data_IF_835148149010
#
_entry.id   IF_835148149010
#
_cell.length_a   1.000
_cell.length_b   1.000
_cell.length_c   1.000
_cell.angle_alpha   90.00
_cell.angle_beta   90.00
_cell.angle_gamma   90.00
#
_symmetry.space_group_name_H-M   'P 1'
#
loop_
_entity.id
_entity.type
_entity.pdbx_description
1 polymer ?
#
# COMPACT_ATOMS: atom_id res chain seq x y z
N UNK A 1 6.00 5.26 4.32
CA UNK A 1 5.08 4.74 3.35
C UNK A 1 5.60 4.04 2.51
N UNK A 2 4.94 3.14 1.65
CA UNK A 2 5.80 2.67 0.20
C UNK A 2 5.20 3.12 -1.08
N UNK A 3 5.43 3.67 -1.83
CA UNK A 3 5.38 4.31 -2.94
C UNK A 3 5.29 3.07 -4.52
N UNK A 4 4.30 2.78 -4.86
CA UNK A 4 3.94 1.26 -5.66
C UNK A 4 3.36 1.99 -7.28
N UNK A 5 3.86 1.43 -8.02
CA UNK A 5 3.38 1.50 -9.39
C UNK A 5 3.01 -0.64 -9.90
N UNK A 6 1.88 -0.31 -10.36
CA UNK A 6 1.22 -1.19 -10.38
C UNK A 6 0.90 -1.41 -12.26
N UNK A 7 1.74 -1.63 -12.99
CA UNK A 7 1.43 -1.80 -15.10
C UNK A 7 0.22 -2.84 -15.23
N UNK A 8 -0.32 -2.40 -16.23
CA UNK A 8 -1.63 -2.90 -16.85
C UNK A 8 -0.90 -4.19 -17.94
N UNK A 9 0.11 -3.51 -18.28
CA UNK A 9 0.81 -4.09 -19.59
C UNK A 9 2.12 -4.62 -18.81
N UNK A 10 3.21 -5.46 -19.56
CA UNK A 10 4.50 -5.57 -19.40
C UNK A 10 5.82 -4.14 -19.74
N UNK A 11 6.33 -3.96 -19.14
CA UNK A 11 6.87 -2.59 -19.65
C UNK A 11 8.64 -2.79 -19.22
N UNK A 12 9.67 -1.92 -20.10
CA UNK A 12 10.55 -1.98 -20.13
C UNK A 12 11.26 -0.59 -20.96
N UNK A 13 10.66 0.02 -21.25
CA UNK A 13 10.82 1.38 -21.92
C UNK A 13 11.05 2.93 -21.16
N UNK A 14 11.22 3.73 -21.22
CA UNK A 14 11.53 5.17 -20.66
C UNK A 14 9.85 5.78 -19.81
N UNK A 15 10.22 5.61 -18.43
CA UNK A 15 9.58 5.88 -17.38
C UNK A 15 9.53 7.56 -17.73
N UNK A 16 9.04 8.20 -18.47
CA UNK A 16 9.47 9.97 -18.82
C UNK A 16 9.07 10.48 -17.77
N UNK A 17 8.02 10.67 -17.03
CA UNK A 17 7.25 11.65 -15.71
C UNK A 17 6.50 11.16 -14.77
N UNK A 18 6.67 11.30 -13.87
CA UNK A 18 5.89 11.17 -12.64
C UNK A 18 5.54 12.38 -11.79
N UNK A 19 4.12 12.79 -11.39
CA UNK A 19 3.73 13.64 -10.32
C UNK A 19 2.63 12.97 -9.94
N UNK A 20 3.36 12.87 -8.29
CA UNK A 20 1.85 12.61 -7.26
C UNK A 20 2.17 13.40 -6.22
N UNK A 21 0.82 14.01 -5.38
CA UNK A 21 0.79 14.29 -4.28
C UNK A 21 0.14 13.16 -3.10
N UNK A 22 0.90 13.33 -1.88
CA UNK A 22 0.43 12.88 -0.59
C UNK A 22 -0.40 13.96 0.46
N UNK A 23 -1.19 13.45 0.73
CA UNK A 23 -2.06 14.32 2.02
C UNK A 23 -2.40 14.04 3.15
N UNK A 24 -2.14 14.63 4.15
CA UNK A 24 -2.50 14.02 5.22
C UNK A 24 -3.66 15.00 6.48
N UNK A 25 -3.91 14.66 7.23
CA UNK A 25 -4.96 15.63 8.19
C UNK A 25 -3.45 16.15 9.09
N UNK A 26 -3.46 17.75 8.97
CA UNK A 26 -2.35 18.79 9.71
C UNK A 26 -2.84 18.29 11.16
N UNK A 27 -3.72 18.03 11.87
CA UNK A 27 -3.86 18.14 13.55
C UNK A 27 -3.15 17.34 14.05
N UNK A 28 -2.88 15.64 13.21
CA UNK A 28 -2.33 14.83 14.10
C UNK A 28 -1.31 14.91 14.58
N UNK A 29 0.06 16.29 13.51
CA UNK A 29 1.43 16.66 13.73
C UNK A 29 2.19 15.60 13.30
N UNK A 30 1.61 14.74 12.70
CA UNK A 30 2.40 13.65 11.54
C UNK A 30 3.28 14.60 10.86
N UNK A 31 4.58 13.89 10.26
CA UNK A 31 5.50 14.33 9.21
C UNK A 31 5.73 13.38 8.25
N UNK A 32 6.12 13.88 6.76
CA UNK A 32 6.87 13.00 5.89
C UNK A 32 8.22 13.44 5.48
N UNK A 33 9.46 12.47 6.28
CA UNK A 33 11.26 12.05 6.59
C UNK A 33 11.21 12.33 4.88
N UNK A 34 12.10 12.27 4.25
CA UNK A 34 13.45 12.32 3.18
C UNK A 34 13.26 10.94 2.51
N UNK A 35 12.41 11.19 1.48
CA UNK A 35 12.26 9.87 0.81
C UNK A 35 13.48 8.99 -0.26
N UNK A 36 13.20 7.73 0.18
CA UNK A 36 14.50 7.24 -0.04
C UNK A 36 13.95 6.58 -1.57
N UNK A 37 15.16 6.47 -2.76
CA UNK A 37 14.68 5.21 -3.73
C UNK A 37 15.96 4.37 -3.82
N UNK A 38 15.98 3.59 -4.16
CA UNK A 38 16.69 2.29 -4.12
C UNK A 38 16.73 2.05 -5.48
N UNK A 39 17.85 1.10 -6.20
CA UNK A 39 18.50 1.22 -7.62
C UNK A 39 17.54 -0.52 -8.21
N UNK A 40 16.62 -0.33 -9.31
CA UNK A 40 17.31 0.48 -10.35
C UNK A 40 16.13 1.88 -10.25
N UNK A 41 15.08 1.56 -9.47
CA UNK A 41 13.93 2.66 -9.72
C UNK A 41 14.65 3.97 -9.58
N UNK A 42 15.71 4.39 -8.78
CA UNK A 42 16.20 5.89 -8.87
C UNK A 42 17.26 5.87 -9.70
N UNK A 43 17.71 5.21 -10.75
CA UNK A 43 18.17 5.03 -12.32
C UNK A 43 17.49 5.32 -13.32
N UNK A 44 15.78 4.74 -13.39
CA UNK A 44 15.29 4.91 -14.51
C UNK A 44 14.53 6.02 -14.08
N UNK A 45 13.76 6.70 -12.81
CA UNK A 45 13.12 7.47 -12.38
C UNK A 45 13.71 8.18 -11.26
N UNK A 46 14.21 8.75 -11.09
CA UNK A 46 14.55 9.91 -10.29
C UNK A 46 13.59 10.61 -9.35
N UNK A 47 12.93 10.72 -8.40
CA UNK A 47 12.06 11.32 -8.23
C UNK A 47 12.40 12.29 -6.94
N UNK A 48 12.32 13.48 -7.02
CA UNK A 48 12.19 14.88 -6.06
C UNK A 48 10.93 14.86 -5.47
N UNK A 49 11.32 15.43 -4.12
CA UNK A 49 10.20 16.09 -3.32
C UNK A 49 10.11 17.97 -4.05
N UNK A 50 8.91 18.43 -4.72
CA UNK A 50 8.27 19.47 -5.62
C UNK A 50 8.28 20.75 -4.08
N UNK A 51 9.13 21.11 -3.92
CA UNK A 51 8.95 22.14 -2.40
C UNK A 51 8.55 21.90 -1.59
N UNK A 52 8.52 22.37 -0.20
CA UNK A 52 7.71 22.54 0.59
C UNK A 52 6.13 21.93 1.32
N UNK A 53 6.05 21.29 2.26
CA UNK A 53 4.84 20.83 2.54
C UNK A 53 4.32 22.58 2.62
N UNK A 54 2.75 21.80 1.47
CA UNK A 54 1.31 22.98 1.66
C UNK A 54 0.66 22.71 2.20
N UNK A 55 -0.08 23.41 2.99
CA UNK A 55 -1.22 23.83 3.77
C UNK A 55 -2.31 24.18 3.07
N UNK A 56 -3.72 23.52 2.91
CA UNK A 56 -4.85 23.90 2.74
C UNK A 56 -6.14 23.55 3.62
N UNK A 57 -6.75 24.32 4.27
CA UNK A 57 -7.44 24.31 5.51
C UNK A 57 -6.89 23.01 6.47
N UNK A 58 -7.14 22.08 6.87
CA UNK A 58 -6.70 21.45 7.73
C UNK A 58 -5.71 20.40 7.44
N UNK A 59 -5.40 20.42 5.87
CA UNK A 59 -4.50 19.45 5.29
C UNK A 59 -3.29 19.89 5.05
N UNK A 60 -1.77 19.07 5.18
CA UNK A 60 -1.20 18.93 4.71
C UNK A 60 -0.87 18.39 3.76
N UNK A 61 0.01 18.84 2.39
CA UNK A 61 0.24 18.43 0.78
C UNK A 61 1.76 18.83 0.52
N UNK A 62 2.42 17.26 0.33
CA UNK A 62 3.43 17.36 -0.45
C UNK A 62 3.76 16.49 -1.77
N UNK A 63 4.21 17.55 -2.90
CA UNK A 63 4.32 17.43 -4.25
C UNK A 63 5.36 16.53 -4.37
N UNK A 64 5.16 15.42 -5.03
CA UNK A 64 6.70 14.60 -5.69
C UNK A 64 6.58 14.72 -6.89
N UNK A 65 7.96 14.91 -8.21
CA UNK A 65 7.78 14.87 -9.02
C UNK A 65 9.66 14.41 -9.76
N UNK A 66 9.28 12.70 -10.51
CA UNK A 66 10.43 12.17 -11.58
C UNK A 66 10.13 12.24 -12.44
N UNK A 67 11.15 12.43 -13.17
CA UNK A 67 11.69 12.57 -14.95
C UNK A 67 12.66 11.32 -14.78
N UNK A 68 12.54 10.56 -15.76
CA UNK A 68 13.33 9.47 -16.18
C UNK A 68 13.90 9.56 -17.99
N UNK A 69 14.79 9.83 -18.19
CA UNK A 69 15.52 9.64 -19.58
C UNK A 69 16.19 8.37 -20.22
N UNK A 70 16.09 7.25 -19.35
CA UNK A 70 16.93 5.96 -19.63
C UNK A 70 15.68 4.95 -19.65
N UNK A 71 15.89 3.93 -20.89
CA UNK A 71 15.07 2.61 -20.57
C UNK A 71 14.76 1.88 -18.89
N UNK A 72 13.94 1.05 -18.34
CA UNK A 72 14.01 0.42 -17.79
C UNK A 72 15.41 -0.78 -17.70
N UNK A 73 14.63 -1.30 -19.19
CA UNK A 73 16.24 -2.60 -19.39
C UNK A 73 17.56 -2.06 -19.57
N UNK A 74 18.00 -0.75 -19.52
CA UNK A 74 19.39 -0.09 -19.92
C UNK A 74 19.61 -0.18 -18.62
N UNK A 75 19.16 -0.55 -17.03
CA UNK A 75 18.95 -0.56 -15.77
C UNK A 75 18.80 -2.17 -15.64
N UNK A 76 18.45 -3.24 -16.04
CA UNK A 76 17.98 -4.57 -16.01
C UNK A 76 16.60 -4.83 -15.01
N UNK A 77 15.82 -3.51 -15.21
CA UNK A 77 14.44 -3.97 -14.55
C UNK A 77 13.80 -3.83 -16.00
N UNK A 78 12.18 -4.42 -15.71
CA UNK A 78 11.10 -4.91 -16.36
C UNK A 78 10.10 -5.17 -15.66
N UNK A 79 9.38 -4.38 -15.95
CA UNK A 79 7.66 -4.14 -15.14
C UNK A 79 6.99 -5.37 -15.61
N UNK A 80 5.66 -6.17 -15.14
CA UNK A 80 5.47 -6.96 -15.67
C UNK A 80 3.65 -6.71 -15.13
N UNK A 81 3.05 -7.06 -16.12
CA UNK A 81 1.34 -6.63 -15.48
C UNK A 81 1.21 -7.31 -14.71
N UNK A 82 0.31 -6.45 -13.83
CA UNK A 82 -0.34 -6.51 -12.52
C UNK A 82 0.56 -6.47 -11.57
N UNK A 83 1.72 -6.87 -11.38
CA UNK A 83 3.09 -6.74 -10.20
C UNK A 83 3.24 -5.19 -9.61
N UNK A 84 3.35 -5.52 -8.37
CA UNK A 84 3.39 -4.11 -7.48
C UNK A 84 4.97 -4.15 -7.46
N UNK A 85 5.48 -2.82 -7.88
CA UNK A 85 6.91 -2.37 -7.95
C UNK A 85 6.56 -1.11 -6.98
N UNK A 86 7.47 -1.25 -5.61
CA UNK A 86 8.15 -0.24 -4.94
C UNK A 86 8.96 1.10 -5.42
N UNK A 87 8.77 2.26 -5.98
CA UNK A 87 9.52 2.88 -6.54
C UNK A 87 10.12 4.12 -5.91
N UNK A 88 9.73 4.49 -4.43
CA UNK A 88 9.87 5.07 -3.65
C UNK A 88 9.75 4.64 -2.03
N UNK A 89 10.33 4.87 -0.89
CA UNK A 89 10.29 5.05 -0.01
C UNK A 89 10.17 6.32 0.90
N UNK A 90 9.21 6.31 1.67
CA UNK A 90 9.08 7.76 2.67
C UNK A 90 8.81 7.51 4.04
N UNK A 91 9.76 7.63 4.82
CA UNK A 91 9.55 7.32 6.32
C UNK A 91 8.44 8.71 6.76
N UNK A 92 7.84 8.01 7.82
CA UNK A 92 6.91 8.76 8.48
C UNK A 92 7.08 8.75 9.90
N UNK A 93 6.67 10.12 10.40
CA UNK A 93 7.05 10.32 12.43
C UNK A 93 5.25 10.79 12.38
N UNK A 94 4.97 10.41 13.47
CA UNK A 94 3.40 10.06 13.97
C UNK A 94 2.40 9.33 13.46
N UNK A 95 1.54 10.04 13.35
CA UNK A 95 0.34 8.95 13.12
C UNK A 95 -0.53 9.81 12.50
N UNK A 96 -0.95 9.54 10.72
CA UNK A 96 -1.65 9.84 10.25
C UNK A 96 -2.47 8.99 8.99
N UNK A 97 -3.41 9.28 8.37
CA UNK A 97 -3.96 8.67 7.16
C UNK A 97 -3.38 9.32 6.01
N UNK A 98 -2.08 9.09 5.55
CA UNK A 98 -1.48 9.38 4.02
C UNK A 98 -2.18 8.82 2.84
N UNK A 99 -2.61 9.75 2.11
CA UNK A 99 -3.07 9.29 0.56
C UNK A 99 -2.15 10.23 -0.52
N UNK A 100 -2.27 9.50 -1.28
CA UNK A 100 -1.76 9.61 -2.71
C UNK A 100 -3.43 10.06 -3.07
N UNK A 101 -3.76 11.67 -3.47
CA UNK A 101 -4.66 12.31 -3.78
C UNK A 101 -4.57 12.59 -5.38
N UNK A 102 -5.46 12.66 -6.05
CA UNK A 102 -6.02 14.42 -7.15
C UNK A 102 -7.30 15.03 -6.49
N UNK A 103 -7.45 15.88 -5.99
CA UNK A 103 -8.49 16.52 -5.53
C UNK A 103 -8.45 18.24 -5.75
N UNK A 104 -9.20 19.11 -4.92
CA UNK A 104 -9.93 20.52 -5.73
C UNK A 104 -8.13 21.16 -5.90
N UNK A 105 -7.58 20.77 -4.89
CA UNK A 105 -5.93 21.32 -4.46
C UNK A 105 -4.91 21.01 -5.45
N UNK A 106 -4.97 19.72 -6.04
CA UNK A 106 -4.14 19.21 -6.79
C UNK A 106 -4.33 19.69 -8.11
N UNK A 107 -5.49 19.74 -8.58
CA UNK A 107 -6.68 20.08 -9.94
C UNK A 107 -6.12 22.00 -10.31
N UNK A 108 -5.57 22.59 -9.23
CA UNK A 108 -5.51 24.28 -8.94
C UNK A 108 -4.12 23.99 -9.83
N UNK A 109 -4.19 25.19 -11.45
CA UNK A 109 -2.87 25.17 -11.90
C UNK A 109 -1.63 25.80 -11.43
N UNK A 110 -1.83 26.49 -10.51
CA UNK A 110 -0.84 26.78 -9.75
C UNK A 110 -0.01 26.18 -8.49
N UNK A 111 -0.71 24.77 -8.17
CA UNK A 111 0.11 24.00 -7.58
C UNK A 111 0.70 23.09 -8.24
N UNK A 112 0.78 22.90 -9.56
CA UNK A 112 1.20 21.56 -10.33
C UNK A 112 1.24 20.64 -9.72
N UNK A 113 0.30 20.21 -9.47
CA UNK A 113 0.02 19.09 -8.02
C UNK A 113 -0.45 17.88 -9.05
N UNK A 114 -1.57 18.01 -10.08
CA UNK A 114 -1.83 16.54 -10.45
C UNK A 114 -1.16 15.58 -10.70
N UNK A 115 -1.99 14.50 -10.24
CA UNK A 115 -1.35 13.22 -10.13
C UNK A 115 -1.12 12.85 -12.10
N UNK A 116 0.00 12.32 -12.08
CA UNK A 116 0.45 12.31 -13.92
C UNK A 116 1.90 11.39 -13.93
N UNK A 117 1.15 10.38 -14.84
CA UNK A 117 2.06 9.40 -15.40
C UNK A 117 2.50 9.62 -17.36
N UNK A 118 3.73 9.31 -17.31
CA UNK A 118 4.10 9.47 -18.97
C UNK A 118 5.13 8.48 -18.94
N UNK A 119 4.50 7.45 -20.03
CA UNK A 119 5.61 6.24 -20.43
C UNK A 119 5.95 6.34 -21.88
N UNK A 120 7.15 6.68 -22.04
CA UNK A 120 7.94 6.73 -23.69
C UNK A 120 7.35 7.84 -24.26
N UNK A 121 6.63 8.87 -23.01
CA UNK A 121 6.69 10.70 -23.30
C UNK A 121 5.16 10.92 -23.82
N UNK A 122 4.42 9.61 -23.60
CA UNK A 122 2.90 9.71 -23.99
C UNK A 122 2.51 9.71 -22.31
N UNK A 123 1.10 10.38 -22.29
CA UNK A 123 0.36 10.67 -21.08
C UNK A 123 -0.61 8.78 -20.90
N UNK A 124 0.27 8.65 -19.53
CA UNK A 124 -0.60 6.81 -19.14
C UNK A 124 -0.90 7.34 -17.80
N UNK A 125 -1.66 8.50 -17.16
CA UNK A 125 -1.65 8.42 -16.83
C UNK A 125 -3.08 7.69 -16.15
N UNK A 126 -3.08 6.68 -15.17
CA UNK A 126 -4.03 5.60 -14.63
C UNK A 126 -4.68 6.14 -13.76
N UNK A 127 -5.36 5.06 -12.21
CA UNK A 127 -5.21 5.11 -11.18
C UNK A 127 -4.85 5.42 -10.18
N UNK A 128 -4.95 6.03 -9.30
CA UNK A 128 -4.63 5.98 -7.88
C UNK A 128 -5.22 4.79 -7.10
N UNK A 129 -4.39 3.76 -7.00
CA UNK A 129 -4.52 2.74 -5.96
C UNK A 129 -4.31 2.95 -4.66
N UNK A 130 -5.11 2.54 -3.89
CA UNK A 130 -4.40 2.06 -2.34
C UNK A 130 -3.87 0.75 -2.31
N UNK A 131 -2.59 0.28 -2.40
CA UNK A 131 -2.02 -1.47 -2.47
C UNK A 131 -3.06 -1.72 -1.24
N UNK A 132 -3.95 -2.73 -1.16
CA UNK A 132 -4.45 -3.25 0.00
C UNK A 132 -3.15 -4.42 0.32
N UNK A 133 -2.04 -3.82 0.83
CA UNK A 133 -1.27 -4.60 1.70
C UNK A 133 -2.60 -3.38 2.65
N UNK A 134 -3.07 -4.70 3.34
CA UNK A 134 -3.88 -4.64 4.70
C UNK A 134 -2.79 -4.55 5.79
N UNK A 135 -2.40 -4.04 6.26
CA UNK A 135 -1.79 -3.39 7.34
C UNK A 135 -2.86 -2.20 7.27
N UNK A 136 -4.01 -3.29 8.04
CA UNK A 136 -4.44 -2.23 8.38
C UNK A 136 -4.40 -1.85 9.83
N UNK A 137 -3.86 -0.16 10.16
CA UNK A 137 -3.06 0.56 10.94
C UNK A 137 -3.46 0.25 12.20
N UNK A 138 -4.80 -0.34 12.72
CA UNK A 138 -5.43 -0.62 13.99
C UNK A 138 -4.81 -1.77 14.52
N UNK A 139 -3.76 -3.04 14.01
CA UNK A 139 -3.17 -3.96 14.73
C UNK A 139 -1.83 -4.78 13.72
N UNK A 140 -1.55 -4.12 13.09
CA UNK A 140 -0.18 -4.80 12.36
C UNK A 140 -0.61 -5.90 11.49
N UNK A 141 -1.89 -6.20 11.09
CA UNK A 141 -1.81 -7.95 10.99
C UNK A 141 -1.24 -7.57 9.25
N UNK A 142 -0.89 -8.60 9.01
CA UNK A 142 -0.23 -8.50 7.82
C UNK A 142 -1.25 -10.04 6.62
N UNK A 143 -1.50 -9.60 5.72
CA UNK A 143 -1.90 -10.74 4.93
C UNK A 143 -1.34 -10.97 3.32
N UNK A 144 -0.87 -11.93 3.01
CA UNK A 144 0.00 -11.67 1.52
C UNK A 144 -0.31 -13.33 0.86
N UNK A 145 -0.50 -13.47 -0.30
CA UNK A 145 -1.62 -12.44 -1.35
C UNK A 145 -2.74 -12.17 -0.88
N UNK A 146 -3.32 -11.07 -1.15
CA UNK A 146 -4.30 -10.58 -1.11
C UNK A 146 -4.61 -9.69 -2.29
N UNK A 147 -5.45 -9.78 -2.84
CA UNK A 147 -6.20 -11.33 -3.39
C UNK A 147 -5.28 -12.57 -3.73
N UNK A 148 -5.55 -13.37 -3.58
CA UNK A 148 -5.14 -14.75 -3.55
C UNK A 148 -5.78 -15.95 -4.45
N UNK A 149 -4.94 -16.91 -4.58
CA UNK A 149 -5.57 -18.33 -5.89
C UNK A 149 -6.08 -19.42 -4.48
N UNK A 150 -6.39 -19.36 -3.51
CA UNK A 150 -6.75 -19.73 -2.49
C UNK A 150 -5.62 -20.01 -1.01
N UNK A 151 -4.42 -19.78 -1.70
CA UNK A 151 -3.23 -19.60 -0.43
C UNK A 151 -2.91 -18.48 0.11
N UNK A 152 -3.01 -18.12 1.33
CA UNK A 152 -2.33 -16.98 1.99
C UNK A 152 -1.81 -16.87 3.38
N UNK A 153 -0.73 -16.12 3.79
CA UNK A 153 -0.42 -16.47 5.00
C UNK A 153 -0.92 -15.30 5.52
N UNK A 154 -1.39 -15.56 6.99
CA UNK A 154 -1.62 -13.71 7.50
C UNK A 154 -0.46 -13.84 9.13
N UNK A 155 -0.05 -12.74 9.73
CA UNK A 155 0.83 -12.88 10.72
C UNK A 155 0.56 -11.10 11.50
N UNK A 156 0.83 -11.58 12.58
CA UNK A 156 0.72 -10.14 14.06
C UNK A 156 1.28 -10.20 14.83
N UNK A 157 1.47 -9.25 15.71
CA UNK A 157 2.21 -9.47 16.77
C UNK A 157 1.51 -8.91 17.65
N UNK A 158 1.75 -10.04 19.04
CA UNK A 158 0.42 -9.54 20.19
C UNK A 158 1.95 -9.19 21.07
N UNK A 159 1.21 -7.58 21.44
CA UNK A 159 2.02 -7.00 22.64
C UNK A 159 2.70 -7.24 23.77
N UNK A 160 1.71 -8.15 24.12
CA UNK A 160 1.55 -8.50 25.98
C UNK A 160 0.73 -10.11 25.84
N UNK A 161 0.82 -10.48 26.90
CA UNK A 161 0.14 -11.62 27.00
C UNK A 161 -1.59 -11.57 26.82
N UNK A 162 -2.35 -12.31 26.54
CA UNK A 162 -3.76 -12.35 25.94
C UNK A 162 -4.09 -13.07 25.31
N UNK A 163 -5.60 -13.49 25.74
CA UNK A 163 -6.72 -14.96 24.92
C UNK A 163 -6.83 -14.22 23.58
N UNK A 164 -6.13 -15.18 22.70
CA UNK A 164 -6.66 -14.71 21.39
C UNK A 164 -7.56 -15.99 20.78
N UNK A 165 -8.41 -15.59 19.98
CA UNK A 165 -8.99 -16.18 19.08
C UNK A 165 -9.23 -15.68 17.40
N UNK A 166 -8.42 -16.56 16.35
CA UNK A 166 -8.16 -16.29 14.88
C UNK A 166 -9.54 -17.23 14.69
N UNK A 167 -10.23 -16.47 13.20
CA UNK A 167 -11.52 -17.26 12.46
C UNK A 167 -11.14 -16.38 11.01
N UNK A 168 -11.27 -17.42 10.25
CA UNK A 168 -11.62 -16.98 8.70
C UNK A 168 -13.35 -17.64 8.83
N UNK A 169 -13.96 -16.25 8.13
CA UNK A 169 -15.43 -16.75 8.06
C UNK A 169 -15.37 -17.22 6.39
N UNK A 170 -16.21 -17.28 5.99
CA UNK A 170 -16.87 -17.23 4.46
C UNK A 170 -17.67 -15.68 4.75
N UNK A 171 -18.57 -15.85 3.39
CA UNK A 171 -19.33 -14.64 2.72
C UNK A 171 -20.79 -14.59 3.77
N UNK A 172 -21.25 -16.01 4.74
CA UNK A 172 -22.11 -15.92 5.01
C UNK A 172 -21.59 -16.05 6.50
N UNK A 173 -20.76 -15.55 6.96
CA UNK A 173 -20.21 -15.53 8.27
C UNK A 173 -20.19 -16.66 8.81
N UNK A 174 -20.06 -17.90 8.03
CA UNK A 174 -19.73 -19.14 8.62
C UNK A 174 -18.14 -19.13 8.98
N UNK A 175 -17.71 -19.88 9.76
CA UNK A 175 -16.33 -19.96 10.40
C UNK A 175 -15.89 -21.32 9.58
N UNK A 176 -15.07 -21.09 8.77
CA UNK A 176 -14.47 -21.94 8.21
C UNK A 176 -12.75 -22.56 8.41
N UNK A 177 -12.68 -21.53 9.58
CA UNK A 177 -11.05 -21.97 10.41
C UNK A 177 -11.11 -21.35 11.46
N UNK A 178 -11.09 -22.00 13.11
CA UNK A 178 -10.91 -21.16 14.12
C UNK A 178 -9.75 -21.87 14.83
N UNK A 179 -8.75 -20.93 15.38
CA UNK A 179 -7.87 -21.17 16.15
C UNK A 179 -7.62 -20.21 17.76
N UNK A 180 -7.80 -20.95 19.08
CA UNK A 180 -7.91 -19.95 20.19
C UNK A 180 -6.06 -20.35 21.00
N UNK A 181 -5.29 -19.82 21.37
CA UNK A 181 -4.62 -19.39 21.99
C UNK A 181 -5.11 -19.02 23.73
N UNK A 182 -4.80 -19.23 24.50
CA UNK A 182 -5.01 -18.49 25.58
C UNK A 182 -3.24 -17.94 26.56
N UNK A 183 -3.43 -16.21 27.25
CA UNK A 183 -1.93 -16.39 27.57
C UNK A 183 -1.06 -15.99 25.98
N UNK A 184 -1.53 -15.88 25.10
CA UNK A 184 -0.74 -15.51 23.68
C UNK A 184 0.20 -14.42 23.78
N UNK A 185 1.06 -14.17 23.46
CA UNK A 185 2.49 -13.23 23.41
C UNK A 185 3.53 -13.33 22.00
N UNK A 186 3.64 -12.58 21.76
CA UNK A 186 4.53 -12.55 20.17
C UNK A 186 4.26 -12.57 19.00
N UNK A 187 4.47 -13.18 17.85
CA UNK A 187 4.62 -13.14 16.65
C UNK A 187 3.15 -13.87 16.08
N UNK A 188 2.22 -14.30 15.81
CA UNK A 188 1.07 -15.28 15.37
C UNK A 188 1.60 -15.28 13.61
N UNK A 189 1.65 -16.38 13.07
CA UNK A 189 1.62 -16.36 11.23
C UNK A 189 1.29 -17.89 11.41
N UNK A 190 0.42 -17.87 10.36
CA UNK A 190 -0.63 -18.78 9.88
C UNK A 190 -0.65 -19.27 8.55
N UNK A 191 -0.10 -19.72 7.63
CA UNK A 191 -0.56 -20.18 6.54
C UNK A 191 -1.71 -20.77 6.13
N UNK A 192 -2.61 -20.41 5.18
CA UNK A 192 -4.17 -20.84 4.88
C UNK A 192 -4.36 -21.60 3.87
N UNK A 193 -5.07 -22.66 3.50
CA UNK A 193 -5.27 -23.41 2.02
C UNK A 193 -7.10 -23.25 2.50
N UNK A 194 -7.64 -22.56 1.68
CA UNK A 194 -8.86 -22.19 0.85
C UNK A 194 -9.25 -23.08 -0.55
N UNK A 195 -8.05 -23.98 -0.98
CA UNK A 195 -8.24 -24.17 -2.50
C UNK A 195 -9.70 -25.26 -2.27
N UNK A 196 -10.36 -25.71 -1.46
CA UNK A 196 -11.23 -27.08 -1.25
C UNK A 196 -12.89 -26.25 -1.47
N UNK A 197 -12.49 -24.39 -1.03
CA UNK A 197 -13.48 -24.18 -0.73
C UNK A 197 -13.74 -23.00 -2.14
N UNK A 198 -15.45 -22.06 -2.28
CA UNK A 198 -15.39 -21.22 -3.21
C UNK A 198 -14.62 -20.48 -3.25
N UNK A 199 -14.41 -20.04 -4.45
CA UNK A 199 -14.08 -18.44 -4.94
C UNK A 199 -14.91 -17.33 -4.18
N UNK A 200 -14.18 -16.40 -3.66
CA UNK A 200 -14.91 -14.79 -3.31
C UNK A 200 -13.96 -14.27 -2.40
N UNK A 201 -15.37 -13.63 -1.25
CA UNK A 201 -15.05 -12.70 -0.45
C UNK A 201 -14.89 -13.61 1.09
N UNK A 202 -13.42 -13.96 1.92
CA UNK A 202 -13.46 -14.54 3.18
C UNK A 202 -13.33 -13.37 4.27
N UNK A 203 -13.58 -13.23 5.63
CA UNK A 203 -13.02 -12.50 6.59
C UNK A 203 -11.91 -13.49 7.58
N UNK A 204 -11.11 -12.76 7.76
CA UNK A 204 -9.94 -13.18 8.78
C UNK A 204 -10.64 -11.99 10.32
N UNK A 205 -10.86 -12.73 11.27
CA UNK A 205 -11.18 -11.64 12.83
C UNK A 205 -10.69 -12.45 13.72
N UNK A 206 -9.96 -11.24 14.00
CA UNK A 206 -8.93 -11.99 15.08
C UNK A 206 -9.62 -10.91 16.50
N UNK A 207 -9.64 -12.07 17.66
CA UNK A 207 -10.05 -11.58 18.56
C UNK A 207 -8.89 -11.50 20.00
N UNK A 208 -8.43 -10.22 20.52
CA UNK A 208 -7.48 -10.12 21.21
C UNK A 208 -7.96 -9.70 22.38
N UNK A 209 -8.37 -10.79 23.50
CA UNK A 209 -9.39 -10.05 24.89
C UNK A 209 -10.30 -9.69 24.52
N UNK A 210 -10.70 -8.51 24.44
CA UNK A 210 -11.75 -7.67 24.27
C UNK A 210 -12.32 -6.74 23.10
N UNK A 211 -10.87 -6.68 22.23
CA UNK A 211 -10.54 -6.51 21.09
C UNK A 211 -10.78 -6.82 19.86
N UNK A 212 -11.84 -6.93 18.68
CA UNK A 212 -11.99 -7.86 18.03
C UNK A 212 -11.69 -6.88 16.28
N UNK A 213 -10.62 -7.29 15.45
CA UNK A 213 -10.48 -7.12 14.39
C UNK A 213 -11.17 -8.03 13.40
N UNK A 214 -11.40 -7.05 11.74
CA UNK A 214 -12.13 -7.70 10.68
C UNK A 214 -10.91 -7.39 9.43
N UNK A 215 -10.75 -8.65 8.64
CA UNK A 215 -10.05 -8.49 7.56
C UNK A 215 -10.21 -9.01 6.12
N UNK A 216 -10.89 -8.15 5.40
CA UNK A 216 -11.08 -8.87 4.15
C UNK A 216 -10.24 -9.44 3.16
N UNK A 217 -10.64 -11.13 2.86
CA UNK A 217 -9.67 -12.25 1.86
C UNK A 217 -10.31 -11.94 0.79
N UNK A 218 -9.86 -11.62 0.00
CA UNK A 218 -10.14 -12.22 -1.40
C UNK A 218 -9.54 -13.59 -2.12
N UNK A 219 -10.26 -14.29 -2.42
CA UNK A 219 -9.99 -15.51 -2.99
C UNK A 219 -10.41 -15.23 -4.51
N UNK A 220 -9.82 -15.33 -5.36
CA UNK A 220 -10.03 -15.49 -7.15
C UNK A 220 -9.73 -16.86 -7.65
#
# INVERSE_FOLDING_TARGET
LEVRVRPEADFDGIFSSLVFTIRWDRSTGATLGDMVQEDPARQYIPIIRSGNVRESGSTNYQVYAGFGMSALAAHSARWRAGEEIVIATIPVTGKADFELVNDAFTNEAANNANYYVALGGADRTGVIFKSMTTADEDNGVLIQPNPNNGQFTFSFTVAGPTDLTVEVLNSLGQAVYTESRTGFEGNFRKEMDLTSMSTGAYYLRIKRGEQITTHKVVYN
#
